data_IF_840331066657
#
_entry.id   IF_840331066657
#
_cell.length_a   1.000
_cell.length_b   1.000
_cell.length_c   1.000
_cell.angle_alpha   90.00
_cell.angle_beta   90.00
_cell.angle_gamma   90.00
#
_symmetry.space_group_name_H-M   'P 1'
#
loop_
_entity.id
_entity.type
_entity.pdbx_description
1 polymer ?
#
# COMPACT_ATOMS: atom_id res chain seq x y z
N UNK A 1 -0.76 13.47 1.16
CA UNK A 1 0.07 13.36 2.50
C UNK A 1 -0.65 11.85 2.94
N UNK A 2 0.11 11.04 3.04
CA UNK A 2 -0.47 9.20 3.38
C UNK A 2 0.29 9.11 4.64
N UNK A 3 -0.28 8.35 5.31
CA UNK A 3 0.26 7.24 6.35
C UNK A 3 0.75 6.13 6.27
N UNK A 4 1.80 5.59 6.32
CA UNK A 4 2.08 3.87 5.57
C UNK A 4 2.55 3.39 6.92
N UNK A 5 2.97 1.86 6.84
CA UNK A 5 3.18 1.16 8.25
C UNK A 5 4.68 0.14 6.82
N UNK A 6 5.79 -0.15 7.50
CA UNK A 6 6.75 -0.54 6.73
C UNK A 6 6.63 -1.98 7.67
N UNK A 7 7.70 -3.36 7.17
CA UNK A 7 7.41 -4.54 7.77
C UNK A 7 7.83 -5.08 8.82
N UNK A 8 8.53 -3.56 9.90
CA UNK A 8 9.11 -3.78 11.03
C UNK A 8 8.10 -3.19 11.79
N UNK A 9 6.50 -2.53 11.41
CA UNK A 9 5.75 -2.37 11.92
C UNK A 9 6.09 -0.36 12.45
N UNK A 10 6.83 0.35 11.67
CA UNK A 10 7.12 1.97 11.86
C UNK A 10 6.31 2.22 10.96
N UNK A 11 5.29 3.01 11.56
CA UNK A 11 4.50 4.37 10.74
C UNK A 11 4.98 5.37 10.69
N UNK A 12 5.00 5.74 9.53
CA UNK A 12 5.44 6.97 8.63
C UNK A 12 4.47 7.90 8.28
N UNK A 13 4.88 9.15 7.59
CA UNK A 13 4.17 9.91 7.35
C UNK A 13 4.61 10.46 5.93
N UNK A 14 4.44 10.33 5.24
CA UNK A 14 4.50 11.33 3.50
C UNK A 14 4.15 12.90 3.28
N UNK A 15 4.72 13.47 3.16
CA UNK A 15 4.52 15.01 2.62
C UNK A 15 4.33 15.27 1.09
N UNK A 16 3.54 16.06 0.62
CA UNK A 16 3.15 16.25 -0.63
C UNK A 16 4.47 16.87 -0.94
N UNK A 17 4.73 16.72 -2.21
CA UNK A 17 6.24 17.08 -3.05
C UNK A 17 5.40 17.83 -4.01
N UNK A 18 4.19 17.19 -4.78
CA UNK A 18 3.87 18.12 -6.27
C UNK A 18 2.13 18.26 -5.81
N UNK A 19 1.73 18.62 -6.53
CA UNK A 19 -0.14 18.47 -6.81
C UNK A 19 -0.46 17.49 -7.59
N UNK A 20 -1.20 16.81 -7.54
CA UNK A 20 -2.16 15.53 -8.59
C UNK A 20 -2.17 16.44 -9.76
N UNK A 21 -2.52 15.83 -10.72
CA UNK A 21 -2.55 16.50 -12.51
C UNK A 21 -3.36 16.73 -12.81
N UNK A 22 -4.18 17.84 -13.41
CA UNK A 22 -5.38 17.62 -13.77
C UNK A 22 -6.52 17.73 -12.92
N UNK A 23 -7.48 16.94 -12.78
CA UNK A 23 -8.57 16.77 -11.60
C UNK A 23 -8.90 15.71 -10.89
N UNK A 24 -6.91 15.36 -10.38
CA UNK A 24 -6.96 14.27 -9.79
C UNK A 24 -7.05 14.92 -8.32
N UNK A 25 -7.38 13.72 -7.11
CA UNK A 25 -7.59 14.46 -5.88
C UNK A 25 -6.95 13.53 -4.73
N UNK A 26 -6.98 13.58 -3.94
CA UNK A 26 -5.93 12.91 -2.75
C UNK A 26 -7.51 11.66 -2.22
N UNK A 27 -6.87 10.15 -2.20
CA UNK A 27 -7.45 9.72 -2.45
C UNK A 27 -8.95 9.38 -1.41
N UNK A 28 -8.81 9.90 -0.22
CA UNK A 28 -9.24 9.81 1.22
C UNK A 28 -10.48 10.71 0.59
N UNK A 29 -10.31 12.11 0.21
CA UNK A 29 -11.49 13.29 -0.32
C UNK A 29 -12.47 12.41 -1.64
N UNK A 30 -11.89 11.36 -2.18
CA UNK A 30 -12.77 10.64 -3.31
C UNK A 30 -13.43 10.08 -2.61
N UNK A 31 -13.08 9.13 -1.92
CA UNK A 31 -14.16 7.93 -0.52
C UNK A 31 -14.80 9.22 0.45
N UNK A 32 -14.69 10.11 0.43
CA UNK A 32 -15.74 10.96 1.22
C UNK A 32 -16.77 11.74 0.93
N UNK A 33 -16.02 12.19 0.05
CA UNK A 33 -16.81 12.79 -1.49
C UNK A 33 -18.13 11.61 -2.26
N UNK A 34 -17.81 10.37 -2.18
CA UNK A 34 -18.54 9.55 -2.56
C UNK A 34 -19.14 8.83 -1.83
N UNK A 35 -19.45 8.66 -0.28
CA UNK A 35 -20.19 8.23 0.58
C UNK A 35 -20.80 9.02 0.72
N UNK A 36 -20.89 10.92 0.73
CA UNK A 36 -22.09 11.86 0.67
C UNK A 36 -23.21 11.08 -0.13
N UNK A 37 -22.79 11.10 -1.74
CA UNK A 37 -23.26 10.80 -2.98
C UNK A 37 -24.23 9.64 -2.50
N UNK A 38 -23.83 8.66 -1.95
CA UNK A 38 -24.28 7.10 -1.52
C UNK A 38 -25.29 6.87 -0.29
N UNK A 39 -25.55 8.29 0.44
CA UNK A 39 -26.34 8.89 1.73
C UNK A 39 -25.75 7.97 2.93
N UNK A 40 -24.23 7.50 2.67
CA UNK A 40 -23.55 6.87 4.07
C UNK A 40 -22.22 7.92 4.25
N UNK A 41 -22.54 9.18 4.39
CA UNK A 41 -21.37 10.44 4.82
C UNK A 41 -20.70 9.96 5.89
N UNK A 42 -19.37 10.15 5.43
CA UNK A 42 -17.91 9.50 6.61
C UNK A 42 -17.75 10.76 7.17
N UNK A 43 -17.89 10.11 8.93
CA UNK A 43 -17.89 11.60 9.78
C UNK A 43 -16.63 12.33 9.92
N UNK A 44 -15.80 12.72 8.87
CA UNK A 44 -14.93 13.33 8.83
C UNK A 44 -14.70 14.23 7.36
N UNK A 45 -14.04 15.24 7.48
CA UNK A 45 -14.16 16.36 6.29
C UNK A 45 -12.81 16.84 6.24
N UNK A 46 -11.12 16.62 7.06
CA UNK A 46 -10.24 17.25 6.68
C UNK A 46 -9.36 16.08 7.34
N UNK A 47 -8.58 15.73 6.84
CA UNK A 47 -7.34 14.65 7.25
C UNK A 47 -6.84 15.25 8.42
N UNK A 48 -6.81 15.82 9.28
CA UNK A 48 -6.90 15.81 10.90
C UNK A 48 -7.88 14.98 11.25
N UNK A 49 -9.38 15.09 11.55
CA UNK A 49 -10.17 14.36 11.81
C UNK A 49 -9.91 13.09 11.16
N UNK A 50 -9.68 12.53 9.90
CA UNK A 50 -9.20 11.26 9.72
C UNK A 50 -8.43 10.74 10.00
N UNK A 51 -6.65 11.26 10.54
CA UNK A 51 -6.19 10.73 11.37
C UNK A 51 -6.79 10.74 12.38
N UNK A 52 -7.18 11.36 12.92
CA UNK A 52 -7.93 11.57 14.60
C UNK A 52 -8.84 10.28 14.92
N UNK A 53 -9.60 10.22 13.91
CA UNK A 53 -10.90 8.72 13.51
C UNK A 53 -10.03 7.77 13.76
N UNK A 54 -8.64 7.26 12.73
CA UNK A 54 -7.68 6.12 12.31
C UNK A 54 -7.20 5.85 13.99
N UNK A 55 -6.57 6.62 14.44
CA UNK A 55 -5.84 6.87 15.87
C UNK A 55 -7.30 6.37 16.85
N UNK A 56 -8.60 6.95 17.25
CA UNK A 56 -9.55 6.03 18.02
C UNK A 56 -10.11 4.64 17.80
N UNK A 57 -9.69 4.22 16.34
CA UNK A 57 -10.28 2.64 16.25
C UNK A 57 -8.61 2.33 16.49
N UNK A 58 -7.64 2.64 15.72
CA UNK A 58 -6.03 1.53 15.50
C UNK A 58 -5.14 2.56 16.78
N UNK A 59 -5.23 2.89 17.72
CA UNK A 59 -3.90 3.86 18.48
C UNK A 59 -2.55 3.94 17.94
N UNK A 60 -1.98 2.51 17.90
CA UNK A 60 -0.55 2.25 17.44
C UNK A 60 -0.22 3.14 15.72
N UNK A 61 -1.55 3.85 15.18
CA UNK A 61 -1.03 4.36 14.08
C UNK A 61 -1.43 5.88 14.25
N UNK A 62 -1.83 6.15 15.45
CA UNK A 62 -1.76 7.55 15.42
C UNK A 62 -0.29 8.24 15.75
N UNK A 63 0.86 7.45 16.03
CA UNK A 63 2.12 8.15 16.38
C UNK A 63 2.54 7.96 14.95
N UNK A 64 4.08 8.48 14.83
CA UNK A 64 5.24 8.21 14.17
C UNK A 64 5.78 7.08 14.61
N UNK A 65 6.76 6.01 13.95
CA UNK A 65 7.81 5.28 14.85
C UNK A 65 7.54 4.06 14.73
N UNK A 66 8.40 3.27 15.70
CA UNK A 66 8.19 1.93 15.70
C UNK A 66 7.16 1.76 16.56
N UNK A 67 6.03 0.83 16.43
CA UNK A 67 4.85 0.16 17.19
C UNK A 67 5.65 -1.07 17.72
N UNK A 68 5.84 -0.94 19.21
CA UNK A 68 6.21 -2.75 19.57
C UNK A 68 5.28 -3.57 19.34
N UNK A 69 5.43 -4.85 19.37
CA UNK A 69 4.41 -5.85 19.04
C UNK A 69 5.00 -6.97 20.43
N UNK A 70 4.05 -7.64 20.83
CA UNK A 70 4.24 -8.71 21.57
C UNK A 70 4.46 -9.91 21.25
N UNK A 71 5.12 -10.83 21.21
CA UNK A 71 5.58 -11.76 20.86
C UNK A 71 4.71 -12.99 20.97
N UNK A 72 3.98 -13.44 19.71
CA UNK A 72 2.33 -14.61 20.18
C UNK A 72 3.01 -15.68 19.70
N UNK A 73 2.93 -16.74 20.57
CA UNK A 73 3.68 -17.77 19.78
C UNK A 73 1.88 -18.28 19.62
N UNK A 74 2.83 -18.75 17.87
CA UNK A 74 2.15 -19.26 16.79
C UNK A 74 1.40 -20.35 17.71
N UNK A 75 -0.19 -20.73 17.57
CA UNK A 75 -1.14 -21.70 18.17
C UNK A 75 -0.73 -23.14 17.10
N UNK A 76 -0.64 -24.16 17.78
CA UNK A 76 -0.43 -25.36 16.58
C UNK A 76 -1.59 -25.35 15.72
N UNK A 77 -1.63 -25.21 14.17
CA UNK A 77 -2.02 -25.73 13.56
C UNK A 77 -1.86 -26.63 13.32
N UNK A 78 -2.74 -27.85 12.51
CA UNK A 78 -2.96 -28.49 11.53
C UNK A 78 -3.25 -28.62 10.11
N UNK A 79 -2.24 -28.17 9.36
CA UNK A 79 -2.89 -28.04 8.17
C UNK A 79 -2.02 -29.13 7.14
N UNK A 80 -3.10 -29.39 5.94
CA UNK A 80 -1.57 -30.24 5.20
C UNK A 80 -1.39 -29.73 4.39
N UNK A 81 -0.08 -29.80 4.12
CA UNK A 81 0.55 -29.22 3.33
C UNK A 81 0.81 -29.46 1.42
N UNK A 82 0.89 -28.56 0.94
CA UNK A 82 0.74 -28.80 -0.63
C UNK A 82 1.87 -29.47 -1.08
N UNK A 83 2.24 -30.39 -1.77
CA UNK A 83 3.60 -31.19 -2.90
C UNK A 83 3.78 -29.95 -3.57
N UNK A 84 4.18 -28.92 -3.69
CA UNK A 84 4.28 -27.67 -5.07
C UNK A 84 5.27 -27.45 -4.26
N UNK A 85 6.50 -27.09 -4.90
CA UNK A 85 7.69 -25.80 -4.63
C UNK A 85 7.33 -24.58 -4.28
N UNK A 86 7.89 -24.14 -3.51
CA UNK A 86 7.90 -22.75 -3.32
C UNK A 86 8.05 -22.00 -4.50
N UNK A 87 7.67 -21.03 -4.43
CA UNK A 87 7.37 -20.33 -6.09
C UNK A 87 7.71 -18.81 -5.36
N UNK A 88 8.49 -17.89 -6.30
CA UNK A 88 8.78 -16.38 -5.99
C UNK A 88 7.24 -16.05 -6.50
N UNK A 89 6.57 -14.91 -5.33
CA UNK A 89 5.63 -14.40 -5.87
C UNK A 89 5.83 -12.67 -6.50
N UNK A 90 7.15 -12.23 -6.88
CA UNK A 90 7.48 -11.22 -7.50
C UNK A 90 8.33 -11.63 -8.71
N UNK A 91 7.54 -12.41 -9.63
CA UNK A 91 8.74 -12.73 -10.80
C UNK A 91 9.60 -11.32 -11.31
N UNK A 92 8.92 -10.76 -12.03
CA UNK A 92 9.62 -9.35 -12.02
C UNK A 92 9.76 -8.22 -11.14
N UNK A 93 10.98 -7.74 -10.69
CA UNK A 93 10.95 -6.96 -9.68
C UNK A 93 10.76 -5.75 -9.94
N UNK A 94 10.97 -4.90 -11.75
CA UNK A 94 10.92 -3.83 -12.23
C UNK A 94 9.72 -3.62 -12.48
N UNK A 95 8.16 -4.64 -12.37
CA UNK A 95 7.23 -3.76 -12.64
C UNK A 95 6.35 -4.87 -11.62
N UNK A 96 6.69 -4.49 -10.22
CA UNK A 96 5.79 -4.75 -9.10
C UNK A 96 4.35 -4.13 -8.79
N UNK A 97 4.19 -2.37 -9.47
CA UNK A 97 3.34 -2.04 -9.35
C UNK A 97 3.51 -0.88 -10.18
N UNK A 98 2.13 0.02 -10.15
CA UNK A 98 1.17 0.92 -11.28
C UNK A 98 2.88 2.15 -11.98
N UNK A 99 3.26 1.75 -10.85
CA UNK A 99 3.76 3.20 -11.29
C UNK A 99 5.43 3.04 -11.56
N UNK A 100 5.93 1.31 -11.37
CA UNK A 100 7.17 0.85 -12.36
C UNK A 100 6.78 0.43 -13.76
N UNK A 101 5.35 -0.06 -13.57
CA UNK A 101 4.75 -0.58 -14.91
C UNK A 101 4.78 0.46 -15.89
N UNK A 102 4.73 1.74 -15.66
CA UNK A 102 4.60 2.63 -16.44
C UNK A 102 5.62 3.48 -16.52
N UNK A 103 7.01 3.37 -15.93
CA UNK A 103 7.85 3.81 -16.17
C UNK A 103 8.82 3.12 -16.99
N UNK A 104 9.11 4.44 -18.32
CA UNK A 104 10.09 3.99 -19.40
C UNK A 104 11.83 3.03 -19.05
N UNK A 105 11.92 3.77 -17.68
CA UNK A 105 13.59 3.39 -17.32
C UNK A 105 13.27 1.56 -16.85
N UNK A 106 11.94 1.88 -15.91
CA UNK A 106 11.50 0.09 -15.57
C UNK A 106 11.77 -0.46 -16.74
N UNK A 107 11.34 -0.35 -17.79
CA UNK A 107 11.29 -0.97 -18.90
C UNK A 107 12.27 -1.33 -19.33
N UNK A 108 13.40 -0.38 -19.99
CA UNK A 108 14.82 -0.77 -19.88
C UNK A 108 15.58 -1.44 -19.36
N UNK A 109 15.36 -1.15 -17.99
CA UNK A 109 15.90 -2.50 -16.63
C UNK A 109 15.07 -3.60 -17.12
N UNK A 110 14.31 -3.84 -17.48
CA UNK A 110 13.67 -5.18 -17.95
C UNK A 110 14.70 -5.81 -19.01
N UNK A 111 14.55 -5.07 -20.09
CA UNK A 111 14.84 -5.52 -21.39
C UNK A 111 16.53 -5.73 -20.90
N UNK A 112 17.41 -5.18 -20.35
CA UNK A 112 18.88 -5.22 -20.24
C UNK A 112 19.32 -6.20 -19.16
N UNK A 113 18.64 -6.59 -18.33
CA UNK A 113 18.76 -7.57 -17.03
C UNK A 113 18.08 -8.54 -16.92
N UNK A 114 16.60 -8.13 -17.05
CA UNK A 114 15.59 -9.91 -17.27
C UNK A 114 15.80 -10.34 -18.22
N UNK A 115 15.59 -10.05 -19.58
CA UNK A 115 15.68 -10.14 -20.83
C UNK A 115 14.41 -10.45 -21.35
N UNK A 116 13.72 -10.12 -22.25
CA UNK A 116 12.78 -9.82 -22.83
C UNK A 116 11.23 -10.58 -22.82
N UNK A 117 11.72 -12.03 -22.35
CA UNK A 117 10.65 -12.89 -22.39
C UNK A 117 9.26 -12.64 -21.10
N UNK A 118 9.84 -11.88 -19.92
CA UNK A 118 9.18 -11.38 -19.00
C UNK A 118 8.22 -10.15 -18.89
N UNK A 119 8.41 -9.26 -20.21
CA UNK A 119 7.46 -8.56 -20.56
C UNK A 119 5.76 -8.24 -20.78
N UNK A 120 5.40 -9.37 -20.69
CA UNK A 120 4.26 -9.94 -21.42
C UNK A 120 2.86 -10.93 -20.36
N UNK A 121 3.62 -11.19 -18.90
CA UNK A 121 3.39 -11.80 -17.70
C UNK A 121 2.34 -10.96 -16.80
N UNK A 122 2.08 -9.50 -17.20
CA UNK A 122 1.66 -8.68 -16.17
C UNK A 122 0.71 -7.70 -17.00
N UNK A 123 -0.35 -8.04 -17.89
CA UNK A 123 -1.19 -7.74 -18.69
C UNK A 123 -2.53 -8.38 -17.84
#
# INVERSE_FOLDING_TARGET
>A
PGTWVNLEGRVQRGQRAVFPPGEAREDWTIYRALSEVLGHTLPYDDLRSLRARIAGEWPHLGVEGLTPAEWVTPADFEATLPSRPFALPISNFYVTNPIARASATMAECVDQIVGADQLQAAE
#
